data_IF_574165610359
#
_entry.id   IF_574165610359
#
_cell.length_a   1.000
_cell.length_b   1.000
_cell.length_c   1.000
_cell.angle_alpha   90.00
_cell.angle_beta   90.00
_cell.angle_gamma   90.00
#
_symmetry.space_group_name_H-M   'P 1'
#
loop_
_entity.id
_entity.type
_entity.pdbx_description
1 polymer ?
#
# COMPACT_ATOMS: atom_id res chain seq x y z
N UNK A 1 -7.79 -55.35 -16.99
CA UNK A 1 -7.86 -54.16 -17.60
C UNK A 1 -7.66 -53.46 -17.16
N UNK A 2 -6.28 -52.36 -17.97
CA UNK A 2 -5.37 -51.63 -17.16
C UNK A 2 -5.93 -50.43 -16.60
N UNK A 3 -4.80 -49.82 -15.80
CA UNK A 3 -4.80 -48.61 -14.88
C UNK A 3 -5.16 -47.32 -15.60
N UNK A 4 -6.09 -46.51 -15.29
CA UNK A 4 -6.67 -45.29 -15.49
C UNK A 4 -5.23 -44.90 -14.84
N UNK A 5 -4.60 -43.83 -16.24
CA UNK A 5 -3.03 -42.77 -15.60
C UNK A 5 -3.66 -41.74 -15.27
N UNK A 6 -3.77 -41.61 -14.28
CA UNK A 6 -4.08 -40.06 -13.97
C UNK A 6 -3.17 -38.85 -14.39
N UNK A 7 -3.69 -38.05 -15.49
CA UNK A 7 -3.06 -36.80 -15.83
C UNK A 7 -3.10 -36.31 -14.85
N UNK A 8 -2.35 -36.31 -14.20
CA UNK A 8 -2.02 -34.38 -13.33
C UNK A 8 -1.55 -33.82 -13.90
N UNK A 9 -2.56 -32.31 -13.81
CA UNK A 9 -2.24 -31.31 -14.24
C UNK A 9 -0.45 -30.54 -14.06
N UNK A 10 -0.33 -30.87 -14.95
CA UNK A 10 1.29 -30.19 -15.18
C UNK A 10 1.24 -28.42 -15.33
N UNK A 11 1.11 -27.51 -13.98
CA UNK A 11 1.06 -26.41 -14.21
C UNK A 11 2.38 -25.66 -14.23
N UNK A 12 2.45 -24.90 -15.80
CA UNK A 12 4.20 -24.51 -15.79
C UNK A 12 4.61 -24.24 -14.44
N UNK A 13 5.87 -24.35 -14.36
CA UNK A 13 6.09 -23.48 -13.56
C UNK A 13 7.23 -22.38 -13.90
N UNK A 14 6.05 -21.18 -14.03
CA UNK A 14 6.76 -20.09 -14.30
C UNK A 14 7.63 -19.59 -13.35
N UNK A 15 9.06 -19.72 -14.02
CA UNK A 15 10.53 -19.02 -13.50
C UNK A 15 10.13 -17.64 -13.81
N UNK A 16 10.61 -16.76 -12.30
CA UNK A 16 10.06 -15.54 -11.80
C UNK A 16 10.98 -14.87 -12.90
N UNK A 17 10.93 -14.00 -14.19
CA UNK A 17 11.85 -13.40 -14.93
C UNK A 17 12.78 -11.96 -14.41
N UNK A 18 12.66 -11.81 -12.86
CA UNK A 18 13.14 -11.17 -12.41
C UNK A 18 12.99 -11.47 -11.06
N UNK A 19 14.35 -11.44 -10.44
CA UNK A 19 14.72 -11.58 -8.97
C UNK A 19 14.09 -10.90 -7.78
N UNK A 20 12.98 -11.63 -7.43
CA UNK A 20 12.16 -11.95 -5.60
C UNK A 20 12.88 -10.55 -5.23
N UNK A 21 13.79 -10.52 -4.89
CA UNK A 21 14.53 -9.43 -3.61
C UNK A 21 14.44 -8.26 -4.51
N UNK A 22 14.64 -7.88 -5.95
CA UNK A 22 13.75 -6.89 -6.12
C UNK A 22 12.41 -5.84 -6.33
N UNK A 23 11.85 -7.38 -6.13
CA UNK A 23 9.91 -6.61 -6.27
C UNK A 23 9.77 -6.57 -4.38
N UNK A 24 10.33 -7.51 -3.76
CA UNK A 24 10.74 -7.30 -2.27
C UNK A 24 10.99 -5.98 -1.61
N UNK A 25 12.43 -5.28 -2.04
CA UNK A 25 12.86 -4.21 -2.06
C UNK A 25 11.76 -2.73 -2.68
N UNK A 26 11.21 -2.73 -3.36
CA UNK A 26 10.26 -1.90 -4.01
C UNK A 26 9.25 -1.80 -3.02
N UNK A 27 8.58 -2.92 -3.01
CA UNK A 27 7.36 -3.00 -1.73
C UNK A 27 7.73 -2.11 -0.70
N UNK A 28 8.96 -2.67 0.01
CA UNK A 28 9.52 -2.05 1.43
C UNK A 28 9.97 -0.44 0.95
N UNK A 29 9.75 -0.19 0.10
CA UNK A 29 10.39 1.34 0.20
C UNK A 29 9.09 2.25 -0.23
N UNK A 30 8.03 1.06 -0.96
CA UNK A 30 6.57 2.41 -0.95
C UNK A 30 6.09 2.14 0.38
N UNK A 31 5.74 1.28 1.35
CA UNK A 31 5.45 1.11 2.40
C UNK A 31 6.65 2.04 2.97
N UNK A 32 7.69 2.32 3.54
CA UNK A 32 8.37 3.43 3.79
C UNK A 32 8.04 4.57 3.53
N UNK A 33 7.47 4.72 2.57
CA UNK A 33 7.14 6.44 2.03
C UNK A 33 5.63 6.50 2.42
N UNK A 34 4.58 5.79 2.80
CA UNK A 34 3.93 5.71 3.26
C UNK A 34 3.53 6.04 4.58
N UNK A 35 4.69 5.66 5.72
CA UNK A 35 5.02 5.96 7.17
C UNK A 35 5.57 6.96 6.87
N UNK A 36 6.66 7.63 6.25
CA UNK A 36 6.88 8.74 5.94
C UNK A 36 6.31 9.90 6.22
N UNK A 37 5.21 9.83 5.37
CA UNK A 37 3.79 10.72 5.16
C UNK A 37 3.46 11.19 6.33
N UNK A 38 2.84 9.77 7.19
CA UNK A 38 2.18 10.13 8.62
C UNK A 38 2.99 11.06 9.59
N UNK A 39 4.59 10.96 9.31
CA UNK A 39 5.71 11.33 10.17
C UNK A 39 5.24 13.06 10.25
N UNK A 40 5.53 13.16 9.01
CA UNK A 40 5.74 14.73 8.55
C UNK A 40 4.36 15.06 8.58
N UNK A 41 3.13 15.13 8.56
CA UNK A 41 1.78 15.14 8.52
C UNK A 41 1.81 15.82 10.63
N UNK A 42 2.44 14.77 11.02
CA UNK A 42 2.21 14.62 12.66
C UNK A 42 3.28 15.82 13.22
N UNK A 43 4.69 15.95 12.29
CA UNK A 43 5.87 16.92 12.94
C UNK A 43 5.20 18.45 12.01
N UNK A 44 4.74 17.94 11.32
CA UNK A 44 4.12 20.19 10.53
C UNK A 44 2.69 20.44 11.12
N UNK A 45 1.70 19.63 11.61
CA UNK A 45 0.90 19.83 12.62
C UNK A 45 1.25 20.55 14.06
N UNK A 46 1.76 20.14 14.32
CA UNK A 46 2.71 21.06 15.89
C UNK A 46 3.33 22.16 15.67
N UNK A 47 3.66 22.79 14.35
CA UNK A 47 4.17 24.00 13.44
C UNK A 47 2.92 24.98 13.09
N UNK A 48 1.88 24.13 12.45
CA UNK A 48 0.97 24.45 11.84
C UNK A 48 -0.28 25.53 13.58
N UNK A 49 -0.53 24.75 14.63
CA UNK A 49 -0.73 24.68 15.71
C UNK A 49 -0.07 25.72 16.52
N UNK A 50 1.11 26.33 16.29
CA UNK A 50 1.87 27.04 17.07
C UNK A 50 1.80 28.60 16.10
N UNK A 51 1.47 28.37 14.82
CA UNK A 51 1.80 29.43 14.37
C UNK A 51 0.57 30.41 13.83
N UNK A 52 -0.62 29.59 13.44
CA UNK A 52 -2.09 30.02 13.43
C UNK A 52 -2.88 30.59 14.39
N UNK A 53 -2.73 30.00 15.82
CA UNK A 53 -3.69 30.12 16.91
C UNK A 53 -4.80 28.89 16.39
N UNK A 54 -4.54 27.68 15.40
CA UNK A 54 -5.67 26.81 14.99
C UNK A 54 -5.68 26.14 16.16
N UNK A 55 -7.11 26.06 16.57
CA UNK A 55 -7.67 25.45 17.76
C UNK A 55 -7.27 23.56 17.62
N UNK A 56 -6.41 22.91 18.68
CA UNK A 56 -7.29 21.32 18.54
C UNK A 56 -8.14 20.49 18.26
N UNK A 57 -9.22 21.01 17.89
CA UNK A 57 -10.53 20.52 17.13
C UNK A 57 -9.55 20.42 15.19
N UNK A 58 -9.06 21.72 14.38
CA UNK A 58 -8.44 21.09 13.45
C UNK A 58 -7.22 20.09 13.65
N UNK A 59 -6.69 20.22 14.40
CA UNK A 59 -5.75 19.02 14.40
C UNK A 59 -5.79 17.45 14.36
N UNK A 60 -7.09 17.40 15.35
CA UNK A 60 -7.75 16.26 15.47
C UNK A 60 -8.46 16.23 13.76
N UNK A 61 -9.20 17.01 13.24
CA UNK A 61 -9.36 16.50 11.92
C UNK A 61 -9.02 16.06 10.83
N UNK A 62 -7.53 16.37 10.80
CA UNK A 62 -6.41 16.16 10.15
C UNK A 62 -5.53 15.02 10.14
N UNK A 63 -5.98 13.95 10.99
CA UNK A 63 -5.47 12.91 11.40
C UNK A 63 -7.00 11.65 11.20
N UNK A 64 -8.16 12.16 11.49
CA UNK A 64 -9.24 11.45 10.71
C UNK A 64 -9.02 11.47 9.18
N UNK A 65 -8.78 12.51 8.40
CA UNK A 65 -8.88 13.09 7.38
C UNK A 65 -7.91 12.04 6.67
N UNK A 66 -6.55 12.22 7.37
CA UNK A 66 -5.77 11.12 6.52
C UNK A 66 -6.08 9.63 6.64
N UNK A 67 -6.91 9.31 7.87
CA UNK A 67 -7.35 8.00 7.75
C UNK A 67 -8.37 7.96 6.97
N UNK A 68 -8.82 8.62 6.92
CA UNK A 68 -10.08 8.26 5.71
C UNK A 68 -9.75 8.34 4.28
N UNK A 69 -8.83 8.94 4.18
CA UNK A 69 -8.11 9.12 2.96
C UNK A 69 -7.21 8.04 2.43
N UNK A 70 -7.00 7.17 3.42
CA UNK A 70 -5.90 5.75 3.10
C UNK A 70 -6.72 5.13 3.11
N UNK A 71 -8.47 4.58 3.96
CA UNK A 71 -9.35 4.00 3.49
C UNK A 71 -10.37 4.00 2.06
N UNK A 72 -10.16 5.07 1.60
CA UNK A 72 -10.13 5.10 0.20
C UNK A 72 -8.95 4.82 -0.71
N UNK A 73 -7.95 4.98 -0.73
CA UNK A 73 -6.67 5.17 -1.65
C UNK A 73 -6.37 4.11 -1.56
N UNK A 74 -6.25 2.93 -0.63
CA UNK A 74 -5.63 2.02 -0.90
C UNK A 74 -6.55 1.00 -1.29
N UNK A 75 -8.03 0.49 -0.92
CA UNK A 75 -8.88 -0.38 -1.77
C UNK A 75 -9.13 0.20 -3.48
N UNK A 76 -8.86 1.17 -4.00
CA UNK A 76 -9.11 1.38 -4.95
C UNK A 76 -7.88 1.71 -6.03
N UNK A 77 -6.64 1.79 -5.25
CA UNK A 77 -5.17 1.31 -5.58
C UNK A 77 -4.97 -0.24 -6.27
N UNK A 78 -5.77 -1.14 -5.41
CA UNK A 78 -5.95 -2.34 -5.54
C UNK A 78 -6.41 -2.96 -6.99
N UNK A 79 -7.60 -2.32 -6.88
CA UNK A 79 -8.48 -2.33 -7.74
C UNK A 79 -8.02 -1.96 -9.41
N UNK A 80 -7.34 -0.98 -9.35
CA UNK A 80 -6.56 0.07 -10.08
C UNK A 80 -5.37 -0.71 -10.92
N UNK A 81 -4.77 -1.22 -9.47
CA UNK A 81 -3.72 -2.13 -10.26
C UNK A 81 -4.43 -3.36 -10.83
N UNK A 82 -5.20 -3.58 -10.66
CA UNK A 82 -6.12 -5.16 -11.64
C UNK A 82 -6.85 -4.65 -12.67
N UNK A 83 -6.98 -3.31 -12.57
CA UNK A 83 -7.72 -2.78 -13.94
C UNK A 83 -6.47 -2.27 -15.13
N UNK A 84 -5.50 -2.18 -14.70
CA UNK A 84 -4.41 -1.23 -15.51
C UNK A 84 -3.27 -2.44 -15.43
N UNK A 85 -2.96 -3.44 -14.31
CA UNK A 85 -2.30 -4.74 -15.16
C UNK A 85 -2.54 -5.78 -15.34
N UNK A 86 -2.60 -6.04 -16.73
CA UNK A 86 -2.65 -6.74 -18.14
C UNK A 86 -1.22 -6.78 -18.51
#
# INVERSE_FOLDING_TARGET
MPAASTLSPSFPEQKPGVNPWFIAFAVMLATFMEVLDTSVANVALNHIAGNLSASTDEATWILTSYLVSNAIVLPATGWLGRFFGR
#
